data_IF_723773660253
#
_entry.id   IF_723773660253
#
_cell.length_a   1.000
_cell.length_b   1.000
_cell.length_c   1.000
_cell.angle_alpha   90.00
_cell.angle_beta   90.00
_cell.angle_gamma   90.00
#
_symmetry.space_group_name_H-M   'P 1'
#
loop_
_entity.id
_entity.type
_entity.pdbx_description
1 polymer ?
#
# COMPACT_ATOMS: atom_id res chain seq x y z
N UNK A 1 0.41 -2.44 7.31
CA UNK A 1 0.76 -3.01 6.53
C UNK A 1 1.93 -2.92 5.47
N UNK A 2 1.93 -1.68 5.13
CA UNK A 2 3.02 -1.45 3.96
C UNK A 2 3.95 -1.44 4.41
N UNK A 3 4.69 -1.36 5.65
CA UNK A 3 6.01 -1.30 6.24
C UNK A 3 6.40 -3.02 6.08
N UNK A 4 5.13 -3.66 6.54
CA UNK A 4 5.24 -4.99 6.98
C UNK A 4 5.92 -5.71 5.49
N UNK A 5 5.03 -5.62 4.52
CA UNK A 5 5.05 -6.03 3.15
C UNK A 5 6.70 -5.57 2.66
N UNK A 6 6.78 -4.14 2.99
CA UNK A 6 8.14 -3.61 2.36
C UNK A 6 9.37 -4.56 2.84
N UNK A 7 8.91 -4.69 4.26
CA UNK A 7 10.20 -5.18 5.15
C UNK A 7 10.88 -6.72 4.36
N UNK A 8 10.09 -7.19 4.21
CA UNK A 8 9.93 -8.66 3.43
C UNK A 8 10.63 -8.74 2.15
N UNK A 9 10.55 -7.18 1.23
CA UNK A 9 11.26 -7.00 0.08
C UNK A 9 12.78 -6.49 -0.07
N UNK A 10 12.68 -5.82 0.76
CA UNK A 10 14.11 -5.71 1.02
C UNK A 10 14.99 -6.36 1.58
N UNK A 11 14.76 -7.38 3.00
CA UNK A 11 15.09 -8.16 3.09
C UNK A 11 15.75 -9.18 1.63
N UNK A 12 14.21 -9.58 1.28
CA UNK A 12 14.96 -11.01 0.04
C UNK A 12 15.73 -10.46 -1.30
N UNK A 13 15.08 -9.55 -1.48
CA UNK A 13 15.56 -8.99 -2.94
C UNK A 13 16.62 -7.37 -2.94
N UNK A 14 16.93 -7.10 -1.97
CA UNK A 14 17.60 -5.88 -1.31
C UNK A 14 17.15 -4.33 -2.15
N UNK A 15 15.82 -4.55 -2.31
CA UNK A 15 15.15 -3.74 -3.03
C UNK A 15 15.24 -2.18 -1.84
N UNK A 16 15.39 -0.86 -2.35
CA UNK A 16 15.69 0.23 -0.95
C UNK A 16 14.21 0.11 -0.50
N UNK A 17 14.30 0.46 0.79
CA UNK A 17 13.36 0.28 1.72
C UNK A 17 12.07 1.35 1.20
N UNK A 18 12.30 2.89 1.20
CA UNK A 18 11.83 4.07 0.71
C UNK A 18 10.78 3.06 -0.66
N UNK A 19 11.31 3.03 -1.26
CA UNK A 19 11.30 2.38 -2.94
C UNK A 19 10.00 1.13 -2.72
N UNK A 20 9.90 0.33 -1.72
CA UNK A 20 9.42 -1.23 -1.46
C UNK A 20 7.99 -0.27 -1.13
N UNK A 21 8.13 0.64 0.07
CA UNK A 21 7.03 1.68 0.74
C UNK A 21 6.00 2.21 -0.32
N UNK A 22 6.91 2.88 -1.47
CA UNK A 22 6.18 3.71 -2.23
C UNK A 22 5.83 3.30 -3.35
N UNK A 23 6.23 1.64 -3.87
CA UNK A 23 5.11 1.00 -4.72
C UNK A 23 3.88 0.25 -4.02
N UNK A 24 4.40 0.18 -2.58
CA UNK A 24 3.03 -0.90 -1.93
C UNK A 24 2.24 0.26 -1.43
N UNK A 25 2.23 1.47 -1.35
CA UNK A 25 1.22 2.48 -0.38
C UNK A 25 0.28 2.03 -0.97
N UNK A 26 -0.10 2.82 -2.57
CA UNK A 26 -1.61 2.33 -3.10
C UNK A 26 -2.34 1.10 -2.89
N UNK A 27 -1.75 0.02 -2.53
CA UNK A 27 -2.14 -1.06 -2.55
C UNK A 27 -2.66 -1.61 -0.95
N UNK A 28 -1.88 -0.89 -0.52
CA UNK A 28 -2.25 -0.49 1.15
C UNK A 28 -3.00 0.04 1.42
N UNK A 29 -3.42 1.38 0.68
CA UNK A 29 -3.99 2.68 0.89
C UNK A 29 -5.73 1.90 0.30
N UNK A 30 -5.61 1.08 -0.85
CA UNK A 30 -6.70 0.50 -1.57
C UNK A 30 -7.39 -0.36 0.28
N UNK A 31 -6.55 -1.34 0.52
CA UNK A 31 -7.06 -2.51 1.14
C UNK A 31 -7.34 -1.62 2.55
N UNK A 32 -6.96 -0.60 3.21
CA UNK A 32 -7.34 -0.52 4.35
C UNK A 32 -8.71 0.77 4.35
N UNK A 33 -9.15 1.34 2.78
CA UNK A 33 -10.09 2.24 2.70
C UNK A 33 -11.55 1.68 3.42
N UNK A 34 -12.05 0.48 3.73
CA UNK A 34 -13.00 0.29 4.28
C UNK A 34 -13.01 0.69 6.08
N UNK A 35 -11.63 0.29 6.73
CA UNK A 35 -11.54 0.51 8.04
C UNK A 35 -11.36 1.91 7.72
N UNK A 36 -10.60 2.40 7.82
CA UNK A 36 -10.09 4.33 7.74
C UNK A 36 -10.60 5.20 6.77
N UNK A 37 -11.29 5.02 5.93
CA UNK A 37 -11.40 5.73 5.21
C UNK A 37 -12.14 7.56 5.10
N UNK A 38 -12.68 7.33 6.44
CA UNK A 38 -12.65 8.91 6.58
C UNK A 38 -11.12 9.96 6.84
N UNK A 39 -10.43 9.23 6.85
CA UNK A 39 -8.99 9.67 7.22
C UNK A 39 -8.30 10.30 6.13
N UNK A 40 -8.34 9.59 4.92
CA UNK A 40 -7.98 10.30 3.56
C UNK A 40 -8.66 11.16 3.48
N UNK A 41 -9.68 11.65 3.53
CA UNK A 41 -10.14 13.39 3.27
C UNK A 41 -8.99 14.37 3.80
N UNK A 42 -8.46 14.34 4.76
CA UNK A 42 -7.61 15.22 5.39
C UNK A 42 -6.11 14.98 4.69
N UNK A 43 -5.73 13.47 4.35
CA UNK A 43 -4.75 13.46 3.47
C UNK A 43 -4.46 14.05 1.97
N UNK A 44 -6.07 13.67 1.44
CA UNK A 44 -5.95 14.38 0.41
C UNK A 44 -6.07 15.73 0.49
N UNK A 45 -6.49 16.57 1.36
CA UNK A 45 -6.55 17.97 1.60
C UNK A 45 -5.28 18.34 1.64
N UNK A 46 -4.61 17.94 2.36
CA UNK A 46 -3.15 17.85 2.53
C UNK A 46 -2.36 17.93 1.01
N UNK A 47 -2.76 16.86 0.58
CA UNK A 47 -2.17 17.14 -1.09
C UNK A 47 -2.77 18.06 -2.04
N UNK A 48 -3.42 18.98 -1.88
CA UNK A 48 -3.66 19.87 -2.93
C UNK A 48 -5.21 18.94 -3.55
N UNK A 49 -5.74 17.99 -3.09
CA UNK A 49 -7.26 17.72 -3.95
C UNK A 49 -8.10 18.70 -4.03
N UNK A 50 -8.43 19.16 -5.01
CA UNK A 50 -9.51 20.08 -5.37
C UNK A 50 -10.97 19.70 -5.22
N UNK A 51 -11.90 19.97 -4.29
CA UNK A 51 -13.30 19.96 -4.40
C UNK A 51 -13.60 18.35 -3.47
N UNK A 52 -12.58 18.34 -2.30
CA UNK A 52 -12.36 16.75 -1.56
C UNK A 52 -13.61 17.04 -0.55
N UNK A 53 -14.20 18.36 0.02
CA UNK A 53 -15.09 18.70 1.33
C UNK A 53 -16.12 18.57 0.63
N UNK A 54 -16.83 18.30 -0.88
CA UNK A 54 -17.86 18.20 -1.51
C UNK A 54 -17.86 16.93 -1.40
N UNK A 55 -17.28 16.22 -1.31
CA UNK A 55 -17.17 14.70 -1.63
C UNK A 55 -17.63 13.52 -0.60
N UNK A 56 -18.33 12.29 -0.72
CA UNK A 56 -18.70 11.86 0.17
C UNK A 56 -16.77 10.79 0.54
N UNK A 57 -17.44 9.66 1.93
CA UNK A 57 -16.03 9.64 2.07
C UNK A 57 -15.32 8.31 0.94
N UNK A 58 -16.32 7.98 0.78
CA UNK A 58 -15.75 6.99 -0.37
C UNK A 58 -14.77 7.85 -1.32
N UNK A 59 -15.35 8.59 -2.19
CA UNK A 59 -15.18 9.26 -3.36
C UNK A 59 -13.69 10.16 -2.36
N UNK A 60 -13.86 10.48 -1.70
CA UNK A 60 -13.01 11.80 -1.06
C UNK A 60 -11.54 10.64 -0.46
N UNK A 61 -11.93 9.14 -0.04
CA UNK A 61 -10.60 8.01 -0.22
C UNK A 61 -10.13 7.68 -1.82
N UNK A 62 -10.79 7.96 -2.93
CA UNK A 62 -10.78 7.43 -4.17
C UNK A 62 -9.80 8.04 -4.62
N UNK A 63 -10.10 9.48 -4.57
CA UNK A 63 -9.25 11.07 -4.84
C UNK A 63 -8.21 10.82 -4.39
N UNK A 64 -8.19 10.42 -3.54
CA UNK A 64 -6.72 10.50 -2.49
C UNK A 64 -5.69 9.70 -2.99
N UNK A 65 -6.22 8.47 -2.98
CA UNK A 65 -5.24 6.95 -3.49
C UNK A 65 -4.66 7.72 -5.08
N UNK A 66 -5.70 8.14 -5.95
CA UNK A 66 -5.48 8.88 -7.06
C UNK A 66 -4.64 9.44 -6.84
N UNK A 67 -4.43 10.68 -6.06
CA UNK A 67 -3.28 11.68 -6.00
C UNK A 67 -2.14 11.17 -5.54
N UNK A 68 -2.18 9.84 -4.88
CA UNK A 68 -0.68 8.76 -4.28
C UNK A 68 -0.22 8.25 -5.86
N UNK A 69 -1.06 7.76 -5.89
CA UNK A 69 -1.02 7.29 -7.29
C UNK A 69 0.05 8.34 -8.71
N UNK A 70 -0.46 9.22 -8.38
CA UNK A 70 -0.15 10.49 -9.53
C UNK A 70 1.16 11.02 -9.33
N UNK A 71 1.35 11.06 -7.90
CA UNK A 71 2.58 11.54 -7.43
C UNK A 71 3.65 10.56 -7.47
N UNK A 72 3.84 9.76 -7.51
CA UNK A 72 4.43 8.18 -7.36
C UNK A 72 4.98 8.05 -8.62
N UNK A 73 3.79 8.25 -9.83
CA UNK A 73 4.21 7.86 -11.39
C UNK A 73 5.11 9.47 -11.69
N UNK A 74 4.94 11.02 -11.20
CA UNK A 74 5.43 11.43 -11.61
C UNK A 74 7.21 11.93 -10.74
N UNK A 75 7.28 11.28 -10.29
CA UNK A 75 8.67 11.04 -9.30
C UNK A 75 9.31 10.04 -9.78
N UNK A 76 8.86 8.80 -10.53
CA UNK A 76 9.28 7.77 -11.38
C UNK A 76 9.06 6.53 -10.40
N UNK A 77 8.55 6.20 -9.44
CA UNK A 77 8.05 4.77 -8.66
C UNK A 77 7.42 4.33 -9.51
N UNK A 78 8.09 2.66 -9.65
CA UNK A 78 6.87 1.83 -10.49
C UNK A 78 5.75 1.36 -10.08
N UNK A 79 4.98 1.04 -10.26
CA UNK A 79 3.46 1.02 -10.07
C UNK A 79 3.58 -0.23 -9.72
N UNK A 80 3.98 -1.29 -9.60
CA UNK A 80 4.36 -2.91 -9.16
C UNK A 80 5.58 -3.03 -8.98
N UNK A 81 5.53 -4.36 -8.72
CA UNK A 81 6.65 -5.08 -8.71
C UNK A 81 7.13 -6.53 -9.74
N UNK A 82 6.85 -6.28 -10.81
CA UNK A 82 7.14 -6.87 -12.07
C UNK A 82 8.85 -6.76 -12.21
N UNK A 83 9.01 -8.60 -12.03
CA UNK A 83 10.65 -8.71 -12.63
C UNK A 83 11.33 -8.47 -10.94
N UNK A 84 10.89 -8.32 -9.85
CA UNK A 84 11.28 -8.43 -8.61
C UNK A 84 10.58 -9.20 -7.66
N UNK A 85 9.23 -8.95 -7.99
CA UNK A 85 8.64 -9.98 -7.21
C UNK A 85 8.68 -11.62 -7.60
N UNK A 86 8.90 -12.93 -7.09
CA UNK A 86 8.40 -14.07 -7.80
C UNK A 86 7.65 -14.65 -6.94
N UNK A 87 6.65 -15.81 -7.27
CA UNK A 87 5.15 -16.60 -6.90
C UNK A 87 6.23 -17.15 -5.92
N UNK A 88 6.83 -17.40 -6.02
CA UNK A 88 7.94 -18.77 -5.03
C UNK A 88 7.95 -18.41 -3.68
N UNK A 89 8.25 -16.85 -3.83
CA UNK A 89 8.28 -16.20 -2.54
C UNK A 89 7.33 -15.56 -1.89
N UNK A 90 6.10 -15.85 -2.78
CA UNK A 90 4.64 -14.85 -1.60
C UNK A 90 4.53 -15.75 -0.57
N UNK A 91 4.60 -16.92 -0.45
CA UNK A 91 4.14 -17.61 0.52
C UNK A 91 5.09 -17.11 1.76
N UNK A 92 6.05 -17.15 1.67
CA UNK A 92 7.21 -17.08 2.48
C UNK A 92 7.49 -15.33 2.87
N UNK A 93 6.71 -14.30 2.21
CA UNK A 93 6.82 -12.93 2.09
C UNK A 93 5.69 -12.74 3.04
N UNK A 94 4.23 -13.07 3.15
CA UNK A 94 3.38 -12.83 3.33
C UNK A 94 3.48 -13.09 4.71
N UNK A 95 3.70 -14.72 5.23
CA UNK A 95 3.98 -15.26 6.41
C UNK A 95 5.00 -14.27 7.20
N UNK A 96 5.91 -13.53 6.93
CA UNK A 96 6.95 -12.47 7.31
C UNK A 96 6.33 -11.35 7.92
N UNK A 97 5.51 -10.73 6.42
CA UNK A 97 5.02 -9.64 6.73
C UNK A 97 3.89 -9.88 7.52
N UNK A 98 3.16 -11.00 8.10
CA UNK A 98 1.55 -11.07 9.01
C UNK A 98 2.92 -11.15 10.26
N UNK A 99 4.07 -11.70 10.19
CA UNK A 99 4.36 -11.35 12.00
C UNK A 99 5.44 -10.29 12.36
N UNK A 100 5.05 -9.44 11.21
CA UNK A 100 6.16 -8.35 11.25
C UNK A 100 5.31 -7.63 12.47
N UNK A 101 6.20 -6.83 13.38
CA UNK A 101 5.76 -5.79 14.66
C UNK A 101 5.18 -4.80 13.63
N UNK A 102 5.38 -4.29 12.42
CA UNK A 102 4.29 -2.86 12.23
C UNK A 102 3.25 -3.87 11.86
N UNK A 103 2.89 -4.86 11.40
CA UNK A 103 1.42 -5.58 10.91
C UNK A 103 0.08 -5.36 11.80
N UNK A 104 0.75 -5.08 13.52
CA UNK A 104 -0.92 -5.23 14.49
C UNK A 104 -0.85 -3.77 14.11
N UNK A 105 -0.43 -2.65 13.61
CA UNK A 105 -0.63 -1.31 13.80
C UNK A 105 -1.64 -1.02 12.60
N UNK A 106 -1.71 -1.83 11.84
CA UNK A 106 -2.76 -1.39 10.29
C UNK A 106 -4.31 -1.43 11.10
N UNK A 107 -4.89 -0.31 10.30
CA UNK A 107 -6.28 -0.08 11.09
C UNK A 107 -7.31 -1.35 10.53
N UNK A 108 -6.98 -2.19 9.64
CA UNK A 108 -7.79 -3.39 9.57
C UNK A 108 -7.04 -4.58 9.64
N UNK A 109 -7.94 -5.61 10.02
CA UNK A 109 -7.41 -6.78 10.23
C UNK A 109 -6.73 -7.49 9.00
N UNK A 110 -5.11 -8.10 9.46
CA UNK A 110 -4.96 -9.15 8.17
C UNK A 110 -5.21 -10.10 8.40
N UNK A 111 -4.54 -11.23 7.35
CA UNK A 111 -4.62 -12.53 7.81
C UNK A 111 -3.08 -12.64 6.36
N UNK A 112 -2.16 -14.08 6.00
CA UNK A 112 -1.77 -14.76 5.53
C UNK A 112 -2.51 -14.22 3.75
N UNK A 113 -3.28 -14.96 4.02
CA UNK A 113 -4.18 -15.07 2.75
C UNK A 113 -4.36 -13.64 1.77
N UNK A 114 -4.83 -12.87 2.50
CA UNK A 114 -5.00 -11.37 2.39
C UNK A 114 -3.55 -10.62 2.15
N UNK A 115 -2.57 -10.94 2.40
CA UNK A 115 -1.23 -10.37 1.80
C UNK A 115 -0.53 -11.36 1.05
N UNK A 116 -1.28 -12.13 0.98
CA UNK A 116 -0.61 -13.01 -0.44
C UNK A 116 -1.16 -12.45 -1.60
N UNK A 117 -2.65 -11.98 -1.41
CA UNK A 117 -3.24 -11.68 -2.40
C UNK A 117 -2.85 -9.95 -3.07
N UNK A 118 -2.75 -9.08 -1.66
CA UNK A 118 -2.09 -7.97 -2.01
C UNK A 118 -0.78 -8.31 -2.92
N UNK A 119 0.49 -9.13 -2.21
CA UNK A 119 1.39 -8.80 -3.08
C UNK A 119 1.08 -9.62 -4.48
N UNK A 120 0.35 -10.44 -4.37
CA UNK A 120 -0.45 -11.04 -6.13
C UNK A 120 -1.01 -10.12 -7.30
N UNK A 121 -1.58 -8.90 -6.47
CA UNK A 121 -1.83 -7.43 -7.01
C UNK A 121 -1.04 -6.90 -7.74
N UNK A 122 0.59 -6.82 -7.12
CA UNK A 122 1.39 -6.08 -7.69
C UNK A 122 2.71 -6.91 -8.73
N UNK A 123 1.95 -8.14 -9.08
CA UNK A 123 2.86 -8.97 -10.10
C UNK A 123 2.11 -8.54 -11.83
#
# INVERSE_FOLDING_TARGET
IVHSMAHGLSALYDTPHGVACAIILPTGLEYNKTAAGERYRAVGKAMGVTGIDEMNDVEAADATIAAVKKLSADVGIPADLKGILKEEDVQFLAESAFADACCPGNPRDTSVEEIKELYRSLM
#
